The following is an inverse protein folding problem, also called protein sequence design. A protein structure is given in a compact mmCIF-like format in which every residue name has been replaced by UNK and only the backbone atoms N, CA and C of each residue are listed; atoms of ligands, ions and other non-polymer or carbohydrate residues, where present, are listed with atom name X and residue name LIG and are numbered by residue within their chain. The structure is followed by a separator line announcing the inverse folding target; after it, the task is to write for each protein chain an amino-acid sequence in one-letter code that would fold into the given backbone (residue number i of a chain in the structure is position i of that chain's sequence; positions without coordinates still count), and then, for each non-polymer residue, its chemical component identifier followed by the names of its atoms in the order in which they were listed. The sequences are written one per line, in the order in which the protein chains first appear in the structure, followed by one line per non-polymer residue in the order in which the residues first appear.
data_IF_741891301338
#
_entry.id   IF_741891301338
#
_cell.length_a   1.000
_cell.length_b   1.000
_cell.length_c   1.000
_cell.angle_alpha   90.00
_cell.angle_beta   90.00
_cell.angle_gamma   90.00
#
_symmetry.space_group_name_H-M   'P 1'
#
loop_
_entity.id
_entity.type
_entity.pdbx_description
1 polymer ?
#
# COMPACT_ATOMS: atom_id res chain seq x y z
N UNK A 1 -46.20 -26.35 -26.37
CA UNK A 1 -45.40 -26.48 -25.40
C UNK A 1 -44.37 -26.13 -25.58
N UNK A 2 -44.88 -24.35 -24.91
CA UNK A 2 -43.70 -23.25 -24.26
C UNK A 2 -42.61 -24.00 -23.27
N UNK A 3 -41.37 -24.16 -23.45
CA UNK A 3 -40.59 -24.02 -21.82
C UNK A 3 -39.89 -23.41 -21.46
N UNK A 4 -40.16 -22.61 -20.47
CA UNK A 4 -39.94 -22.16 -19.92
C UNK A 4 -38.60 -21.62 -19.32
N UNK A 5 -37.18 -21.57 -19.45
CA UNK A 5 -36.31 -21.14 -19.22
C UNK A 5 -36.03 -20.48 -17.89
N UNK A 6 -36.20 -20.81 -16.83
CA UNK A 6 -35.86 -20.46 -15.51
C UNK A 6 -33.91 -20.54 -15.58
N UNK A 7 -33.84 -18.77 -15.58
CA UNK A 7 -32.35 -18.54 -15.37
C UNK A 7 -32.34 -18.50 -13.41
N UNK A 8 -31.81 -19.13 -12.84
CA UNK A 8 -31.06 -19.40 -11.57
C UNK A 8 -29.80 -17.60 -12.20
N UNK A 9 -30.78 -16.78 -11.22
CA UNK A 9 -29.64 -15.64 -10.78
C UNK A 9 -29.65 -16.43 -9.23
N UNK A 10 -27.98 -17.49 -9.31
CA UNK A 10 -27.46 -17.03 -8.03
C UNK A 10 -27.10 -15.48 -7.83
N UNK A 11 -27.59 -14.87 -6.61
CA UNK A 11 -27.67 -13.70 -5.92
C UNK A 11 -26.47 -14.04 -5.21
N UNK A 12 -25.24 -13.79 -5.42
CA UNK A 12 -23.58 -13.90 -4.47
C UNK A 12 -24.54 -12.60 -3.61
N UNK A 13 -24.77 -13.66 -1.91
CA UNK A 13 -25.57 -12.21 -1.29
C UNK A 13 -24.15 -11.00 -0.51
N UNK A 14 -23.97 -10.29 -0.85
CA UNK A 14 -22.72 -9.40 -0.60
C UNK A 14 -22.76 -8.68 0.62
N UNK A 15 -22.72 -9.69 1.67
CA UNK A 15 -22.74 -8.69 3.04
C UNK A 15 -21.47 -8.29 2.85
N UNK A 16 -21.38 -6.63 2.89
CA UNK A 16 -20.44 -5.77 3.41
C UNK A 16 -19.88 -6.37 5.05
N UNK A 17 -18.15 -6.93 4.93
CA UNK A 17 -17.93 -7.41 5.87
C UNK A 17 -17.61 -5.98 6.68
N UNK A 18 -17.62 -5.78 7.84
CA UNK A 18 -17.04 -4.81 8.55
C UNK A 18 -16.32 -5.31 10.00
N UNK A 19 -14.85 -4.98 9.99
CA UNK A 19 -13.97 -5.06 10.88
C UNK A 19 -13.79 -3.62 11.72
N UNK A 20 -13.99 -4.14 13.34
CA UNK A 20 -13.58 -2.64 14.33
C UNK A 20 -12.37 -3.23 14.55
N UNK A 21 -10.84 -2.27 14.96
CA UNK A 21 -10.38 -2.32 15.46
C UNK A 21 -9.89 -1.37 16.20
N UNK A 22 -9.08 -1.38 17.74
CA UNK A 22 -8.82 -0.14 18.41
C UNK A 22 -6.95 -0.15 18.32
N UNK A 23 -6.08 0.97 18.14
CA UNK A 23 -4.48 1.06 18.84
C UNK A 23 -4.56 2.35 19.20
N UNK A 24 -3.34 2.22 20.53
CA UNK A 24 -3.12 3.22 20.94
C UNK A 24 -1.54 4.01 20.35
N UNK A 25 -1.54 5.30 19.56
CA UNK A 25 -0.90 5.77 18.82
C UNK A 25 1.11 5.68 19.64
N UNK A 26 1.77 5.03 19.50
CA UNK A 26 2.69 4.86 20.46
C UNK A 26 4.13 5.32 19.88
N UNK A 27 4.41 6.40 20.63
CA UNK A 27 5.84 6.92 20.11
C UNK A 27 7.12 6.68 19.90
N UNK A 28 7.20 5.23 20.57
CA UNK A 28 8.46 4.49 20.75
C UNK A 28 8.20 3.63 18.98
N UNK A 29 6.86 3.50 18.91
CA UNK A 29 7.05 2.90 17.32
C UNK A 29 7.40 3.53 16.43
N UNK A 30 6.90 4.91 16.20
CA UNK A 30 6.96 5.95 15.46
C UNK A 30 8.47 5.84 14.94
N UNK A 31 9.24 6.18 16.15
CA UNK A 31 10.70 6.36 15.99
C UNK A 31 11.42 5.29 15.97
N UNK A 32 10.92 3.68 15.67
CA UNK A 32 11.22 2.44 15.23
C UNK A 32 11.29 2.59 13.90
N UNK A 33 9.84 3.39 13.14
CA UNK A 33 10.13 3.94 11.90
C UNK A 33 11.24 4.87 11.43
N UNK A 34 11.11 5.63 12.26
CA UNK A 34 11.81 6.96 12.06
C UNK A 34 13.72 6.05 11.11
N UNK A 35 14.02 4.88 12.58
CA UNK A 35 15.23 4.19 12.25
C UNK A 35 15.07 3.78 10.97
N UNK A 36 14.47 2.99 10.32
CA UNK A 36 14.09 2.13 9.12
C UNK A 36 14.03 3.53 8.24
N UNK A 37 13.64 4.49 8.39
CA UNK A 37 13.27 5.63 7.20
C UNK A 37 14.97 5.83 6.80
N UNK A 38 15.80 6.31 8.03
CA UNK A 38 17.02 7.46 7.98
C UNK A 38 16.88 8.51 8.06
N UNK A 39 15.49 9.11 8.72
CA UNK A 39 14.91 10.49 8.44
C UNK A 39 14.67 10.36 9.86
N UNK A 40 14.97 11.59 10.22
CA UNK A 40 14.16 12.26 11.58
C UNK A 40 13.06 12.97 10.95
N UNK A 41 12.07 12.71 11.32
CA UNK A 41 10.60 13.60 10.97
C UNK A 41 10.70 14.72 12.21
N UNK A 42 10.27 15.84 11.51
CA UNK A 42 10.59 17.07 12.33
C UNK A 42 8.51 17.02 12.98
N UNK A 43 9.17 16.60 14.19
CA UNK A 43 7.67 16.44 15.20
C UNK A 43 7.86 17.92 15.59
N UNK A 44 6.58 18.48 14.94
CA UNK A 44 6.11 19.78 15.55
C UNK A 44 4.61 19.45 16.08
N UNK A 45 4.61 19.85 17.58
CA UNK A 45 3.46 19.26 18.14
C UNK A 45 3.14 17.93 18.46
N UNK A 46 3.55 17.37 18.45
CA UNK A 46 3.60 15.69 18.62
C UNK A 46 2.39 14.99 17.33
N UNK A 47 2.81 15.99 16.17
CA UNK A 47 1.95 15.46 15.10
C UNK A 47 2.93 13.91 14.91
N UNK A 48 1.87 12.48 14.55
CA UNK A 48 2.68 11.47 13.87
C UNK A 48 2.81 11.39 12.33
N UNK A 49 3.79 11.16 11.98
CA UNK A 49 4.31 11.54 10.25
C UNK A 49 3.12 10.55 9.68
N UNK A 50 2.90 11.43 8.32
CA UNK A 50 2.06 10.73 7.35
C UNK A 50 2.31 9.33 7.35
N UNK A 51 1.38 8.39 6.38
CA UNK A 51 2.14 6.98 6.73
C UNK A 51 2.10 6.18 7.73
N UNK A 52 2.69 6.80 8.92
CA UNK A 52 2.69 5.74 9.74
C UNK A 52 1.71 5.08 10.81
N UNK A 53 0.31 5.26 10.83
CA UNK A 53 -0.34 4.24 10.24
C UNK A 53 -0.87 2.99 9.93
N UNK A 54 0.22 2.80 9.09
CA UNK A 54 0.43 1.43 8.58
C UNK A 54 1.34 0.09 9.48
N UNK A 55 1.69 0.96 10.98
CA UNK A 55 2.52 0.35 11.58
C UNK A 55 1.66 -0.06 12.81
N UNK A 56 0.72 0.45 13.18
CA UNK A 56 -0.38 0.43 14.17
C UNK A 56 -1.14 -0.93 13.18
N UNK A 57 -2.66 -1.04 14.26
CA UNK A 57 -3.70 -2.07 13.75
C UNK A 57 -3.22 -3.24 13.20
N UNK A 58 -1.92 -3.62 14.09
CA UNK A 58 -1.41 -4.95 13.69
C UNK A 58 -2.24 -6.16 14.04
N UNK A 59 -2.61 -7.27 13.17
CA UNK A 59 -3.66 -8.01 13.46
C UNK A 59 -3.07 -9.77 13.97
N UNK A 60 -3.26 -10.32 15.48
CA UNK A 60 -2.73 -10.79 15.83
C UNK A 60 -3.18 -12.46 15.48
N UNK A 61 -3.06 -13.11 14.07
CA UNK A 61 -3.41 -14.22 13.83
C UNK A 61 -2.86 -15.34 14.81
N UNK A 62 -3.31 -16.14 15.31
CA UNK A 62 -2.49 -17.82 15.81
C UNK A 62 -1.90 -17.94 14.49
N UNK A 63 -0.92 -19.23 15.03
CA UNK A 63 0.12 -19.81 14.03
C UNK A 63 -0.72 -20.42 13.05
N UNK A 64 -1.65 -21.46 13.44
CA UNK A 64 -2.69 -21.86 12.97
C UNK A 64 -3.75 -21.32 11.66
N UNK A 65 -3.94 -20.34 12.02
CA UNK A 65 -4.13 -18.92 10.81
C UNK A 65 -3.96 -18.94 9.94
N UNK A 66 -2.51 -19.11 9.78
CA UNK A 66 -1.65 -18.81 8.78
C UNK A 66 -1.70 -19.72 7.60
N UNK A 67 -1.13 -18.90 6.22
CA UNK A 67 -0.89 -19.82 5.28
C UNK A 67 0.28 -20.03 5.31
N UNK A 68 1.03 -21.09 3.98
CA UNK A 68 2.04 -21.42 3.74
C UNK A 68 3.25 -19.90 3.48
N UNK A 69 2.40 -19.30 3.02
CA UNK A 69 3.24 -17.69 2.02
C UNK A 69 3.40 -16.68 4.02
N UNK A 70 3.03 -17.24 5.12
CA UNK A 70 3.26 -16.45 5.91
C UNK A 70 2.09 -15.43 6.58
N UNK A 71 0.90 -15.27 5.48
CA UNK A 71 -0.10 -14.58 5.41
C UNK A 71 -1.10 -15.01 6.30
N UNK A 72 -2.29 -14.53 6.99
CA UNK A 72 -3.84 -14.66 7.31
C UNK A 72 -4.01 -16.15 6.12
N UNK A 73 -4.77 -16.86 6.12
CA UNK A 73 -5.78 -17.94 5.10
C UNK A 73 -6.53 -17.04 4.69
N UNK A 74 -6.94 -17.36 3.16
CA UNK A 74 -7.57 -16.39 2.49
C UNK A 74 -9.11 -17.83 2.88
N UNK A 75 -9.80 -16.89 2.25
CA UNK A 75 -11.32 -17.47 2.77
C UNK A 75 -12.07 -17.34 3.48
N UNK A 76 -11.96 -16.37 4.12
CA UNK A 76 -12.76 -15.92 5.63
C UNK A 76 -13.31 -14.15 5.50
N UNK A 77 -11.62 -13.50 5.51
CA UNK A 77 -11.88 -11.72 4.94
C UNK A 77 -11.72 -11.93 3.70
N UNK A 78 -10.52 -12.24 2.88
CA UNK A 78 -9.99 -12.08 1.86
C UNK A 78 -10.52 -13.34 1.13
N UNK A 79 -11.06 -12.84 -0.07
CA UNK A 79 -11.62 -14.33 -1.06
C UNK A 79 -10.24 -15.30 -1.19
N UNK A 80 -10.46 -16.39 -1.42
CA UNK A 80 -9.44 -17.57 -1.76
C UNK A 80 -10.06 -18.22 -2.99
N UNK A 81 -9.51 -17.15 -4.09
CA UNK A 81 -9.32 -17.28 -5.40
C UNK A 81 -8.15 -18.49 -6.15
N UNK A 82 -8.40 -19.77 -6.13
CA UNK A 82 -7.61 -20.92 -6.81
C UNK A 82 -6.88 -20.79 -7.89
N UNK A 83 -5.41 -20.27 -8.30
CA UNK A 83 -4.71 -20.72 -9.11
C UNK A 83 -4.26 -19.15 -9.25
N UNK A 84 -4.28 -18.12 -8.51
CA UNK A 84 -4.48 -16.48 -7.97
C UNK A 84 -3.70 -16.01 -7.09
N UNK A 85 -2.23 -15.53 -7.14
CA UNK A 85 -1.51 -14.74 -6.24
C UNK A 85 -2.47 -13.21 -5.35
N UNK A 86 -1.94 -13.33 -4.36
CA UNK A 86 -2.80 -12.23 -4.33
C UNK A 86 -1.59 -10.51 -4.14
N UNK A 87 -1.85 -9.53 -4.25
CA UNK A 87 -0.82 -8.55 -4.40
C UNK A 87 -0.98 -7.19 -3.79
N UNK A 88 -0.75 -6.31 -3.08
CA UNK A 88 -0.74 -5.32 -2.78
C UNK A 88 -0.74 -4.27 -3.57
N UNK A 89 -1.56 -3.54 -4.74
CA UNK A 89 -1.40 -2.71 -5.98
C UNK A 89 -1.37 -1.25 -5.55
N UNK A 90 -2.25 -0.61 -4.20
CA UNK A 90 -1.58 1.13 -4.01
C UNK A 90 -2.76 1.36 -2.97
N UNK A 91 -2.84 2.24 -3.04
CA UNK A 91 -4.22 3.10 -2.01
C UNK A 91 -4.10 4.52 -2.22
N UNK A 92 -5.33 4.66 -1.74
CA UNK A 92 -5.79 6.33 -1.70
C UNK A 92 -6.20 6.84 -0.37
N UNK A 93 -5.60 7.84 0.36
CA UNK A 93 -5.25 8.30 1.79
C UNK A 93 -6.13 10.14 1.21
N UNK A 94 -7.06 9.80 2.62
CA UNK A 94 -7.77 11.43 2.64
C UNK A 94 -7.52 11.89 4.11
N UNK A 95 -6.86 12.78 4.41
CA UNK A 95 -5.98 13.48 5.33
C UNK A 95 -7.15 14.54 6.02
N UNK A 96 -8.12 13.45 6.88
CA UNK A 96 -9.24 15.21 7.61
C UNK A 96 -8.71 15.95 8.72
N UNK A 97 -7.67 15.32 9.57
CA UNK A 97 -7.28 16.01 11.02
C UNK A 97 -5.93 15.36 11.24
N UNK A 98 -5.29 15.84 11.73
CA UNK A 98 -3.90 15.10 12.34
C UNK A 98 -3.77 14.03 13.28
N UNK A 99 -2.83 13.21 12.97
CA UNK A 99 -3.16 12.39 14.57
C UNK A 99 -2.05 12.79 15.44
N UNK A 100 -2.27 12.79 16.75
CA UNK A 100 -1.06 13.03 17.21
C UNK A 100 -0.31 11.47 18.63
N UNK A 101 0.97 11.55 19.02
CA UNK A 101 0.96 11.14 19.63
C UNK A 101 0.16 10.52 21.12
N UNK A 102 -0.26 9.32 21.37
CA UNK A 102 -1.37 9.19 22.70
C UNK A 102 -2.60 9.09 22.17
N UNK A 103 -3.03 9.41 20.79
CA UNK A 103 -4.23 9.68 20.30
C UNK A 103 -4.92 7.86 20.48
N UNK A 104 -5.55 7.34 20.75
CA UNK A 104 -6.56 5.97 21.14
C UNK A 104 -7.41 6.44 19.87
N UNK A 105 -7.28 5.23 18.23
CA UNK A 105 -7.68 5.36 17.49
C UNK A 105 -8.44 4.35 17.35
N UNK A 106 -9.88 4.21 16.68
CA UNK A 106 -10.71 3.41 16.35
C UNK A 106 -10.76 3.23 14.61
N UNK A 107 -9.94 2.31 13.82
CA UNK A 107 -10.15 1.49 12.44
C UNK A 107 -11.75 1.12 12.62
N UNK A 108 -12.26 1.15 11.54
CA UNK A 108 -13.22 0.74 10.81
C UNK A 108 -13.16 -0.12 9.40
N UNK A 109 -13.01 -1.24 9.29
CA UNK A 109 -12.31 -2.13 8.05
C UNK A 109 -13.68 -2.49 7.11
N UNK A 110 -14.27 -1.53 6.24
CA UNK A 110 -15.18 -2.45 5.16
C UNK A 110 -14.68 -3.78 3.96
N UNK A 111 -14.77 -4.67 3.73
CA UNK A 111 -14.55 -5.15 2.64
C UNK A 111 -15.45 -4.99 1.44
N UNK A 112 -15.38 -4.10 0.36
CA UNK A 112 -15.87 -4.20 -0.75
C UNK A 112 -15.86 -5.14 -1.72
N UNK A 113 -17.22 -5.37 -2.44
CA UNK A 113 -17.35 -6.42 -3.57
C UNK A 113 -16.64 -6.56 -4.45
N UNK A 114 -15.79 -8.10 -5.03
CA UNK A 114 -14.52 -8.23 -5.61
C UNK A 114 -15.12 -8.01 -7.21
N UNK A 115 -14.43 -6.90 -7.89
CA UNK A 115 -14.44 -6.57 -8.58
C UNK A 115 -13.33 -7.44 -9.75
N UNK A 116 -13.99 -7.76 -11.04
CA UNK A 116 -13.65 -9.10 -11.96
C UNK A 116 -13.14 -7.65 -13.68
N UNK A 117 -12.22 -7.95 -13.66
CA UNK A 117 -11.57 -7.03 -15.05
C UNK A 117 -10.83 -7.98 -16.02
N UNK A 118 -11.11 -7.84 -17.30
CA UNK A 118 -10.30 -8.82 -18.04
C UNK A 118 -8.79 -7.89 -18.67
N UNK A 119 -7.87 -8.59 -18.79
CA UNK A 119 -6.71 -8.03 -19.38
C UNK A 119 -6.33 -8.70 -20.04
N UNK A 120 -5.57 -8.65 -21.84
CA UNK A 120 -5.13 -9.52 -22.52
C UNK A 120 -5.41 -10.71 -22.54
N UNK A 121 -6.71 -11.51 -22.11
CA UNK A 121 -7.51 -12.78 -22.34
C UNK A 121 -7.25 -13.18 -20.65
N UNK A 122 -6.95 -12.89 -19.94
CA UNK A 122 -6.77 -13.39 -18.22
C UNK A 122 -7.83 -12.58 -17.34
N UNK A 123 -8.27 -13.03 -16.62
CA UNK A 123 -9.17 -12.47 -15.73
C UNK A 123 -8.04 -11.92 -14.80
N UNK A 124 -8.54 -10.50 -14.14
CA UNK A 124 -7.75 -9.70 -13.03
C UNK A 124 -8.87 -9.70 -11.92
N UNK A 125 -8.72 -9.79 -10.90
CA UNK A 125 -9.66 -9.10 -9.62
C UNK A 125 -9.16 -8.55 -8.63
N UNK A 126 -10.01 -7.64 -8.31
CA UNK A 126 -9.77 -6.14 -7.68
C UNK A 126 -10.17 -6.19 -6.18
N UNK A 127 -9.86 -6.25 -4.89
CA UNK A 127 -10.62 -6.30 -3.63
C UNK A 127 -10.14 -4.93 -3.43
N UNK A 128 -11.02 -3.91 -3.09
CA UNK A 128 -10.48 -2.61 -2.23
C UNK A 128 -11.44 -2.77 -0.49
N UNK A 129 -10.21 -2.63 -0.11
CA UNK A 129 -10.40 -2.78 1.58
C UNK A 129 -10.66 -0.81 1.90
N UNK A 130 -12.04 -0.57 2.50
CA UNK A 130 -11.95 0.95 2.55
C UNK A 130 -11.89 0.94 4.39
N UNK A 131 -11.03 1.59 5.13
CA UNK A 131 -10.51 2.01 5.93
C UNK A 131 -11.20 3.44 6.48
N UNK A 132 -11.61 3.66 7.92
CA UNK A 132 -11.89 4.86 8.62
C UNK A 132 -11.19 5.08 9.87
N UNK A 133 -10.86 6.00 10.25
CA UNK A 133 -10.14 6.24 11.35
C UNK A 133 -10.83 7.06 12.29
N UNK A 134 -10.58 7.07 13.26
CA UNK A 134 -11.82 7.83 14.58
C UNK A 134 -11.11 8.18 15.43
N UNK A 135 -10.66 9.45 15.79
CA UNK A 135 -10.18 9.77 17.13
C UNK A 135 -11.69 9.87 17.74
N UNK A 136 -12.17 9.23 18.82
CA UNK A 136 -13.46 9.60 19.14
C UNK A 136 -14.30 9.72 18.14
N UNK A 137 -15.24 10.52 18.20
CA UNK A 137 -15.96 10.52 16.81
C UNK A 137 -16.09 10.94 15.55
N UNK A 138 -14.69 11.96 15.52
CA UNK A 138 -14.24 12.76 15.21
C UNK A 138 -13.23 11.42 13.77
N UNK A 139 -13.49 11.44 12.58
CA UNK A 139 -12.91 11.32 11.71
C UNK A 139 -11.45 11.95 10.80
N UNK A 140 -10.23 11.11 11.46
CA UNK A 140 -9.02 11.64 11.44
C UNK A 140 -8.20 11.31 9.38
N UNK A 141 -8.54 9.94 9.40
CA UNK A 141 -8.32 9.27 7.74
C UNK A 141 -8.70 8.68 7.24
N UNK A 142 -9.07 8.85 5.98
CA UNK A 142 -9.81 7.68 4.77
C UNK A 142 -8.61 6.86 4.59
N UNK A 143 -8.66 6.00 3.80
CA UNK A 143 -7.20 4.94 3.75
C UNK A 143 -8.78 3.80 2.34
N UNK A 144 -8.18 3.65 1.05
CA UNK A 144 -8.97 2.96 0.40
C UNK A 144 -7.23 2.01 -0.36
N UNK A 145 -7.34 0.86 0.50
CA UNK A 145 -6.52 -0.20 -0.16
C UNK A 145 -6.72 -0.82 -1.20
N UNK A 146 -6.06 -1.03 -2.24
CA UNK A 146 -6.27 -2.02 -3.33
C UNK A 146 -5.80 -3.60 -3.55
N UNK A 147 -6.49 -4.54 -3.39
CA UNK A 147 -5.46 -5.39 -3.20
C UNK A 147 -5.94 -6.03 -5.17
N UNK A 148 -4.29 -6.45 -5.98
CA UNK A 148 -4.71 -7.36 -7.07
C UNK A 148 -4.73 -8.69 -6.55
N UNK A 149 -5.63 -9.80 -7.42
CA UNK A 149 -5.24 -11.03 -7.97
C UNK A 149 -5.02 -11.52 -9.09
N UNK A 150 -3.73 -11.76 -9.51
CA UNK A 150 -3.49 -12.28 -10.92
C UNK A 150 -3.06 -14.05 -10.98
N UNK A 151 -3.44 -14.19 -12.23
CA UNK A 151 -2.91 -15.48 -12.27
C UNK A 151 -1.21 -16.15 -11.77
N UNK A 152 -1.19 -17.20 -11.47
CA UNK A 152 0.60 -17.68 -10.44
C UNK A 152 1.39 -17.53 -11.74
N UNK A 153 0.93 -17.25 -12.85
CA UNK A 153 2.17 -16.89 -14.34
C UNK A 153 1.85 -15.78 -15.14
N UNK A 154 0.97 -15.39 -14.43
CA UNK A 154 0.78 -13.66 -15.05
C UNK A 154 2.16 -12.88 -15.29
N UNK A 155 2.49 -12.47 -16.24
CA UNK A 155 3.34 -11.83 -17.02
C UNK A 155 2.62 -10.45 -17.28
N UNK A 156 2.80 -10.11 -16.28
CA UNK A 156 2.56 -8.07 -17.18
C UNK A 156 3.18 -7.50 -18.15
N UNK A 157 2.31 -7.40 -19.14
CA UNK A 157 2.41 -6.92 -20.37
C UNK A 157 2.21 -5.29 -20.91
N UNK A 158 1.90 -4.57 -19.57
CA UNK A 158 1.65 -3.35 -19.24
C UNK A 158 2.51 -2.62 -19.93
N UNK A 159 2.29 -2.13 -21.64
CA UNK A 159 3.08 -1.50 -22.42
C UNK A 159 2.83 -0.50 -21.56
N UNK A 160 4.45 0.47 -21.80
CA UNK A 160 4.68 1.96 -21.35
C UNK A 160 3.59 2.49 -21.75
N UNK A 161 2.40 2.94 -20.54
CA UNK A 161 1.67 4.06 -20.49
C UNK A 161 2.42 5.22 -20.73
N UNK A 162 3.18 5.82 -21.89
CA UNK A 162 3.49 7.45 -22.22
C UNK A 162 3.15 8.12 -21.43
N UNK A 163 3.91 8.66 -19.79
CA UNK A 163 2.73 9.65 -18.96
C UNK A 163 3.48 10.30 -19.80
N UNK A 164 2.25 11.23 -20.24
CA UNK A 164 2.72 12.80 -20.61
C UNK A 164 3.08 13.74 -19.54
N UNK A 165 4.72 13.74 -19.10
CA UNK A 165 5.25 14.67 -18.56
C UNK A 165 5.31 16.19 -18.77
N UNK A 166 4.83 16.33 -20.09
CA UNK A 166 4.78 17.52 -20.67
C UNK A 166 4.43 18.51 -19.68
N UNK A 167 3.88 18.46 -18.64
CA UNK A 167 2.94 19.56 -17.71
C UNK A 167 3.83 19.69 -16.21
N UNK A 168 5.06 18.78 -15.97
CA UNK A 168 5.59 18.23 -14.89
C UNK A 168 6.99 18.72 -15.14
N UNK A 169 7.15 20.30 -13.86
CA UNK A 169 8.39 20.78 -13.52
C UNK A 169 8.76 19.64 -12.64
N UNK A 170 10.50 18.79 -12.71
CA UNK A 170 11.35 18.00 -11.44
C UNK A 170 11.48 19.57 -10.53
N UNK A 171 11.40 19.14 -9.35
CA UNK A 171 12.21 19.79 -8.29
C UNK A 171 12.86 19.06 -7.49
N UNK A 172 13.49 17.65 -7.47
CA UNK A 172 13.96 17.09 -6.33
C UNK A 172 14.26 15.91 -6.95
N UNK A 173 15.56 15.44 -6.89
CA UNK A 173 15.79 13.90 -7.42
C UNK A 173 16.66 13.15 -5.66
N UNK A 174 16.55 11.79 -5.77
CA UNK A 174 17.28 11.26 -4.28
C UNK A 174 17.42 9.87 -4.81
N UNK A 175 18.85 9.71 -4.41
CA UNK A 175 18.80 7.75 -4.74
C UNK A 175 18.85 7.43 -3.35
N UNK A 176 18.38 5.98 -3.34
CA UNK A 176 17.94 5.10 -2.49
C UNK A 176 18.26 3.62 -2.14
N UNK A 177 18.26 3.10 -1.46
CA UNK A 177 17.58 1.75 -1.82
C UNK A 177 17.32 1.11 0.03
N UNK A 178 16.62 -0.04 0.08
CA UNK A 178 16.32 -0.70 1.00
C UNK A 178 17.33 -1.86 1.22
N UNK A 179 17.88 -2.44 2.90
CA UNK A 179 18.45 -3.41 3.00
C UNK A 179 18.33 -4.77 3.43
N UNK A 180 18.37 -5.37 3.82
CA UNK A 180 17.85 -6.80 4.55
C UNK A 180 17.66 -6.27 5.91
N UNK A 181 17.93 -5.76 6.98
CA UNK A 181 17.94 -5.07 7.69
C UNK A 181 17.01 -3.90 7.62
N UNK A 182 16.37 -3.43 6.73
CA UNK A 182 14.99 -2.76 6.64
C UNK A 182 13.83 -3.23 6.69
N UNK A 183 14.04 -4.50 6.06
CA UNK A 183 13.07 -5.30 5.87
C UNK A 183 12.54 -6.11 6.68
N UNK A 184 13.95 -6.82 7.38
CA UNK A 184 13.28 -7.40 8.68
C UNK A 184 12.82 -6.08 9.54
N UNK A 185 13.25 -5.32 9.37
CA UNK A 185 12.77 -4.93 11.16
C UNK A 185 11.42 -4.06 10.66
N UNK A 186 10.67 -3.41 9.56
CA UNK A 186 10.04 -3.41 8.82
C UNK A 186 8.99 -4.57 8.99
N UNK A 187 9.08 -5.70 8.92
CA UNK A 187 8.54 -6.73 8.77
C UNK A 187 7.99 -6.84 10.44
N UNK A 188 8.93 -6.79 11.20
CA UNK A 188 8.86 -6.75 12.79
C UNK A 188 7.80 -5.66 13.40
N UNK A 189 7.96 -4.50 13.16
CA UNK A 189 7.03 -3.28 13.45
C UNK A 189 5.77 -3.48 12.91
N UNK A 190 5.72 -3.90 11.93
CA UNK A 190 3.91 -3.91 11.19
C UNK A 190 3.36 -5.73 11.22
N UNK A 191 4.47 -6.21 12.74
CA UNK A 191 4.25 -7.49 12.31
C UNK A 191 3.70 -8.33 11.20
N UNK A 192 4.30 -8.35 10.19
CA UNK A 192 4.06 -9.14 9.01
C UNK A 192 4.94 -9.82 8.80
N UNK A 193 4.39 -11.21 9.06
CA UNK A 193 5.33 -12.66 8.61
C UNK A 193 5.00 -12.66 7.04
N UNK A 194 5.06 -12.27 5.88
CA UNK A 194 4.61 -12.63 4.95
C UNK A 194 6.23 -13.21 4.31
N UNK A 195 6.43 -14.23 3.84
CA UNK A 195 7.58 -14.49 3.52
C UNK A 195 8.37 -14.20 2.28
N UNK A 196 7.55 -13.72 1.69
CA UNK A 196 8.73 -12.68 0.32
C UNK A 196 9.34 -11.41 0.94
N UNK A 197 9.73 -10.77 2.07
CA UNK A 197 10.43 -9.95 2.95
C UNK A 197 11.41 -10.55 3.37
N UNK A 198 11.77 -11.79 3.79
CA UNK A 198 12.83 -12.12 4.64
C UNK A 198 13.21 -13.81 4.00
N UNK A 199 12.25 -14.61 3.53
CA UNK A 199 12.80 -15.95 2.90
C UNK A 199 13.03 -16.02 1.86
N UNK A 200 14.28 -15.70 0.99
CA UNK A 200 15.12 -16.05 -0.26
C UNK A 200 14.21 -17.17 -1.16
N UNK A 201 14.87 -18.46 -0.23
CA UNK A 201 14.25 -19.52 -0.77
C UNK A 201 13.28 -19.91 -1.17
N UNK A 202 11.62 -19.06 -0.44
CA UNK A 202 10.61 -19.22 -0.48
C UNK A 202 10.06 -18.33 -1.73
N UNK A 203 10.64 -17.21 -1.44
CA UNK A 203 10.81 -15.66 -2.57
C UNK A 203 11.23 -16.21 -3.49
N UNK A 204 12.20 -17.11 -4.28
CA UNK A 204 12.74 -17.77 -5.94
C UNK A 204 12.07 -18.57 -6.18
N UNK A 205 12.34 -19.69 -4.85
CA UNK A 205 12.09 -20.82 -5.79
C UNK A 205 10.18 -21.22 -5.82
N UNK A 206 9.65 -20.43 -5.24
CA UNK A 206 8.07 -20.78 -5.22
C UNK A 206 7.02 -19.32 -5.37
N UNK A 207 7.90 -18.35 -5.05
CA UNK A 207 6.92 -16.81 -5.41
C UNK A 207 7.62 -16.52 -7.36
N UNK A 208 8.60 -17.12 -7.55
CA UNK A 208 9.24 -16.50 -8.74
C UNK A 208 10.04 -15.36 -8.44
N UNK A 209 10.37 -14.80 -8.01
CA UNK A 209 10.79 -13.40 -7.77
C UNK A 209 12.35 -13.76 -7.75
N UNK A 210 13.39 -12.59 -8.46
CA UNK A 210 14.46 -12.76 -8.11
C UNK A 210 15.28 -12.74 -6.57
N UNK A 211 14.72 -12.20 -5.78
CA UNK A 211 14.76 -11.64 -4.81
C UNK A 211 14.21 -11.29 -3.76
N UNK A 212 14.82 -11.01 -2.49
CA UNK A 212 13.51 -10.47 -1.54
C UNK A 212 12.83 -9.35 -1.51
N UNK A 213 11.54 -9.28 -1.56
CA UNK A 213 10.41 -7.62 -2.00
C UNK A 213 10.64 -6.62 -0.65
N UNK A 214 10.89 -5.56 -1.14
CA UNK A 214 10.14 -4.48 -0.53
C UNK A 214 8.90 -4.22 -0.10
N UNK A 215 8.49 -3.93 0.93
CA UNK A 215 7.09 -3.37 1.51
C UNK A 215 6.86 -2.80 0.84
N UNK A 216 5.59 -2.48 -0.17
CA UNK A 216 4.99 -1.61 -0.57
C UNK A 216 4.56 -0.62 0.32
N UNK A 217 3.98 -0.93 1.92
CA UNK A 217 3.51 0.37 2.71
C UNK A 217 5.15 1.23 2.94
N UNK A 218 6.07 0.69 2.90
CA UNK A 218 7.23 0.77 3.46
C UNK A 218 7.73 1.85 2.32
N UNK A 219 7.80 1.36 0.94
CA UNK A 219 7.97 2.85 -0.30
C UNK A 219 7.13 3.65 -0.01
N UNK A 220 5.98 3.38 -0.02
CA UNK A 220 4.88 4.52 0.18
C UNK A 220 5.08 5.67 1.53
N UNK A 221 5.73 4.74 2.71
CA UNK A 221 5.78 5.84 4.11
C UNK A 221 7.08 6.60 3.17
N UNK A 222 8.31 6.18 2.83
CA UNK A 222 9.16 6.42 2.48
C UNK A 222 8.96 8.01 1.99
N UNK A 223 8.39 7.32 0.39
CA UNK A 223 8.08 8.52 -0.59
C UNK A 223 7.35 9.73 0.85
N UNK A 224 5.80 9.57 1.22
CA UNK A 224 5.37 10.71 1.34
C UNK A 224 5.89 11.37 2.40
N UNK A 225 7.30 11.13 2.93
CA UNK A 225 7.98 11.68 3.99
C UNK A 225 8.68 12.48 3.38
N UNK A 226 9.71 11.87 2.52
CA UNK A 226 10.57 12.82 1.63
C UNK A 226 9.95 14.09 1.27
N UNK A 227 8.84 13.69 0.52
CA UNK A 227 7.91 15.10 0.05
C UNK A 227 7.63 15.66 1.15
N UNK A 228 6.66 15.71 2.24
CA UNK A 228 6.77 16.80 3.44
C UNK A 228 7.63 17.24 3.37
N UNK A 229 8.66 16.37 4.02
CA UNK A 229 9.94 16.90 4.30
C UNK A 229 10.71 18.44 3.07
N UNK A 230 10.79 18.13 2.09
CA UNK A 230 11.15 18.99 1.13
C UNK A 230 10.03 19.92 0.56
N UNK A 231 8.96 19.59 0.71
CA UNK A 231 7.76 20.91 0.18
C UNK A 231 7.09 21.82 1.69
N UNK A 232 7.35 20.89 3.44
CA UNK A 232 7.10 21.47 4.18
C UNK A 232 5.39 22.27 4.02
N UNK A 233 4.62 21.51 3.47
CA UNK A 233 3.48 21.76 3.58
C UNK A 233 2.57 20.78 3.89
N UNK A 234 1.36 20.93 4.24
CA UNK A 234 0.18 19.83 4.79
C UNK A 234 -0.06 19.19 3.28
N UNK A 235 -0.33 17.97 3.56
CA UNK A 235 -0.59 16.58 2.85
C UNK A 235 -2.41 16.53 3.15
N UNK A 236 -3.55 16.93 1.87
CA UNK A 236 -5.23 16.15 1.52
C UNK A 236 -4.94 15.16 1.44
N UNK A 237 -4.70 15.04 0.47
CA UNK A 237 -4.46 13.36 -0.57
C UNK A 237 -2.94 12.90 -0.42
N UNK A 238 -3.22 11.51 -1.06
CA UNK A 238 -2.11 10.74 -1.00
C UNK A 238 -2.36 9.58 -1.98
N UNK A 239 -2.35 9.33 -3.11
CA UNK A 239 -3.17 8.29 -3.79
C UNK A 239 -1.67 7.91 -4.54
N UNK A 240 -1.09 6.18 -4.65
CA UNK A 240 0.00 5.51 -5.14
C UNK A 240 -0.58 4.39 -6.04
N UNK A 241 0.03 4.05 -6.82
CA UNK A 241 0.54 2.53 -7.07
C UNK A 241 1.43 2.03 -7.58
N UNK A 242 1.84 1.00 -6.77
CA UNK A 242 2.49 -0.20 -6.96
C UNK A 242 2.79 -0.86 -8.62
N UNK A 243 3.92 -0.54 -9.30
CA UNK A 243 3.35 -0.86 -10.63
C UNK A 243 4.46 -1.93 -10.81
N UNK A 244 5.06 -2.10 -10.51
CA UNK A 244 7.06 -3.08 -10.23
C UNK A 244 7.48 -3.47 -9.17
N UNK A 245 7.71 -4.77 -8.79
CA UNK A 245 8.57 -4.91 -7.19
C UNK A 245 9.66 -3.92 -7.34
N UNK A 246 10.03 -3.67 -6.21
CA UNK A 246 11.37 -3.34 -5.92
C UNK A 246 12.11 -4.54 -4.68
N UNK A 247 12.76 -4.73 -5.09
CA UNK A 247 13.78 -5.38 -4.57
C UNK A 247 14.83 -5.15 -3.54
N UNK A 248 15.24 -6.15 -2.30
CA UNK A 248 16.72 -5.24 -1.48
C UNK A 248 17.95 -5.01 -2.05
N UNK A 249 18.46 -4.42 -1.83
CA UNK A 249 19.68 -4.09 -2.54
C UNK A 249 19.27 -3.20 -3.23
N UNK A 250 18.33 -3.02 -4.02
CA UNK A 250 18.28 -2.47 -5.34
C UNK A 250 18.51 -1.14 -5.63
N UNK A 251 18.97 0.02 -6.27
CA UNK A 251 19.31 1.24 -6.15
C UNK A 251 18.18 1.60 -7.18
N UNK A 252 17.59 2.42 -6.08
CA UNK A 252 16.24 2.98 -7.16
C UNK A 252 16.20 5.08 -6.91
N UNK A 253 15.54 5.53 -7.43
CA UNK A 253 15.85 7.00 -7.81
C UNK A 253 13.97 7.76 -7.40
N UNK A 254 14.01 8.42 -6.07
CA UNK A 254 12.39 9.41 -6.26
C UNK A 254 12.90 10.00 -6.98
N UNK A 255 11.92 10.68 -7.89
CA UNK A 255 11.73 11.94 -8.59
C UNK A 255 10.52 12.75 -7.96
N UNK A 256 10.71 13.77 -7.65
CA UNK A 256 9.78 14.86 -6.71
C UNK A 256 8.89 15.66 -8.56
N UNK A 257 7.92 15.81 -8.83
CA UNK A 257 7.55 16.99 -9.94
C UNK A 257 6.51 17.65 -9.72
N UNK A 258 6.24 19.07 -9.91
CA UNK A 258 5.30 19.79 -9.03
C UNK A 258 4.69 19.80 -10.75
N UNK A 259 3.16 19.86 -10.92
CA UNK A 259 2.30 19.72 -12.20
C UNK A 259 2.40 21.49 -12.29
N UNK A 260 2.07 21.65 -13.58
CA UNK A 260 2.58 23.33 -14.05
C UNK A 260 1.06 23.72 -13.96
N UNK A 261 -0.12 22.55 -14.23
CA UNK A 261 -1.34 22.91 -14.17
C UNK A 261 -1.79 23.35 -12.99
N UNK A 262 -1.51 22.92 -12.08
CA UNK A 262 -1.82 22.76 -10.68
C UNK A 262 -1.07 23.23 -9.79
N UNK A 263 -0.47 23.60 -9.41
CA UNK A 263 0.56 23.90 -8.05
C UNK A 263 0.31 23.35 -6.90
N UNK A 264 -0.86 22.73 -6.42
CA UNK A 264 -0.77 22.56 -5.47
C UNK A 264 -0.74 20.48 -5.63
N UNK A 265 -0.58 20.10 -7.10
CA UNK A 265 -0.12 18.77 -6.93
C UNK A 265 0.62 18.24 -7.22
N UNK A 266 1.61 17.57 -6.27
CA UNK A 266 2.79 16.83 -6.20
C UNK A 266 2.61 15.64 -6.93
N UNK A 267 3.59 15.13 -7.70
CA UNK A 267 3.81 13.73 -8.64
C UNK A 267 4.73 13.42 -7.92
N UNK A 268 5.02 12.05 -7.17
CA UNK A 268 6.67 11.34 -7.09
C UNK A 268 6.02 10.16 -8.07
N UNK A 269 7.66 9.78 -8.61
CA UNK A 269 8.06 8.39 -9.18
C UNK A 269 9.04 7.83 -8.81
N UNK A 270 9.13 6.89 -7.81
CA UNK A 270 10.18 6.06 -7.76
C UNK A 270 10.92 4.96 -8.83
N UNK A 271 12.08 5.12 -10.06
CA UNK A 271 12.77 4.55 -10.65
C UNK A 271 13.66 3.58 -10.36
N UNK A 272 13.41 2.71 -10.88
CA UNK A 272 14.78 1.36 -11.44
C UNK A 272 15.79 1.74 -12.37
N UNK A 273 16.17 1.13 -12.60
CA UNK A 273 17.76 1.02 -13.57
C UNK A 273 16.79 1.48 -14.92
N UNK A 274 17.27 2.25 -16.19
CA UNK A 274 16.81 2.13 -17.32
C UNK A 274 15.69 2.89 -17.08
N UNK A 275 15.21 3.66 -15.81
CA UNK A 275 14.06 4.51 -16.26
C UNK A 275 13.12 4.03 -15.90
N UNK A 276 12.73 2.86 -15.34
CA UNK A 276 11.79 1.92 -15.16
C UNK A 276 11.14 2.30 -13.69
N UNK A 277 9.55 2.66 -13.99
CA UNK A 277 8.62 3.35 -12.93
C UNK A 277 8.52 2.18 -12.29
N UNK A 278 8.62 1.91 -10.94
CA UNK A 278 8.43 0.48 -9.72
C UNK A 278 7.13 1.23 -9.14
N UNK A 279 6.80 2.41 -8.78
CA UNK A 279 6.00 2.97 -7.80
C UNK A 279 5.73 4.73 -8.46
N UNK A 280 4.53 4.79 -8.23
CA UNK A 280 4.38 6.29 -8.40
C UNK A 280 3.14 6.62 -8.00
N UNK A 281 3.39 7.97 -6.93
CA UNK A 281 1.60 8.68 -6.54
C UNK A 281 1.39 10.00 -6.94
N UNK A 282 0.64 10.70 -6.37
CA UNK A 282 -0.13 12.32 -6.83
C UNK A 282 -0.46 12.17 -5.13
N UNK A 283 -0.03 13.75 -4.94
CA UNK A 283 -0.25 13.99 -3.83
C UNK A 283 -1.16 15.58 -3.98
N UNK A 284 -1.83 15.83 -3.31
CA UNK A 284 -2.32 16.85 -3.03
C UNK A 284 -2.16 17.63 -2.08
N UNK A 285 -1.74 18.65 -2.29
CA UNK A 285 -1.44 19.90 -1.18
C UNK A 285 -2.58 20.66 -0.15
N UNK A 286 -2.82 21.10 1.14
CA UNK A 286 -3.62 21.82 1.24
C UNK A 286 -2.98 23.40 1.04
N UNK A 287 -3.96 24.08 0.31
CA UNK A 287 -3.90 25.66 0.00
C UNK A 287 -3.28 26.55 0.90
#
# INVERSE_FOLDING_TARGET
IRRTFIKDKKRVQNTMKTNTNFDLIDKNKVNFLENILGSKFLYKKKIVPYGAHWIFFNENFNKKDLGFDGHPKRGKNIPLLKGYKRMFAGANLVFKKKIYFEDKIKKITEIKPLIKKKSDNENIYFLNLANTFFRDNLEVLQETQTIVFVKNNHVSNKGKKKSNNINLKLLHKKKFKFNNIDLFRYSALTYNSHRIHYDLDYTTNVEGHKNLLVHGPLTATFVINEINSFIKKDISRYSFSLLKPIYVNEKITLKLYRSRLDKSVIVAKVLKEKNDIAFSSEIQLIS
#
